data_IF_326909492135
#
_entry.id   IF_326909492135
#
_cell.length_a   1.000
_cell.length_b   1.000
_cell.length_c   1.000
_cell.angle_alpha   90.00
_cell.angle_beta   90.00
_cell.angle_gamma   90.00
#
_symmetry.space_group_name_H-M   'P 1'
#
loop_
_entity.id
_entity.type
_entity.pdbx_description
1 polymer ?
2 non-polymer ?
3 water ?
#
# COMPACT_ATOMS: atom_id res chain seq x y z
N UNK A 10 -5.44 54.70 -13.96
CA UNK A 10 -6.52 54.04 -13.19
C UNK A 10 -7.00 52.80 -13.92
N UNK A 11 -7.05 52.92 -15.24
CA UNK A 11 -7.54 51.85 -16.10
C UNK A 11 -6.61 50.67 -16.03
N UNK A 12 -5.32 50.96 -15.99
CA UNK A 12 -4.33 49.88 -15.90
C UNK A 12 -4.26 49.32 -14.51
N UNK A 13 -4.59 50.15 -13.52
CA UNK A 13 -4.58 49.69 -12.14
C UNK A 13 -5.70 48.67 -11.93
N UNK A 14 -6.77 48.79 -12.71
CA UNK A 14 -7.89 47.87 -12.61
C UNK A 14 -7.51 46.52 -13.23
N UNK A 15 -6.73 46.58 -14.30
CA UNK A 15 -6.28 45.37 -14.98
C UNK A 15 -5.39 44.57 -14.02
N UNK A 16 -4.69 45.30 -13.16
CA UNK A 16 -3.81 44.70 -12.17
C UNK A 16 -4.66 43.97 -11.12
N UNK A 17 -5.71 44.62 -10.65
CA UNK A 17 -6.58 44.02 -9.65
C UNK A 17 -7.22 42.73 -10.13
N UNK A 18 -7.71 42.72 -11.36
CA UNK A 18 -8.35 41.52 -11.90
C UNK A 18 -7.35 40.37 -11.93
N UNK A 19 -6.14 40.67 -12.39
CA UNK A 19 -5.08 39.67 -12.46
C UNK A 19 -4.79 39.08 -11.07
N UNK A 20 -4.91 39.92 -10.05
CA UNK A 20 -4.66 39.48 -8.69
C UNK A 20 -5.76 38.59 -8.13
N UNK A 21 -7.01 38.88 -8.48
CA UNK A 21 -8.13 38.08 -8.00
C UNK A 21 -8.00 36.68 -8.58
N UNK A 22 -7.64 36.61 -9.85
CA UNK A 22 -7.46 35.33 -10.54
C UNK A 22 -6.29 34.60 -9.87
N UNK A 23 -5.26 35.36 -9.52
CA UNK A 23 -4.07 34.82 -8.89
C UNK A 23 -4.40 34.18 -7.54
N UNK A 24 -5.17 34.90 -6.72
CA UNK A 24 -5.57 34.41 -5.40
C UNK A 24 -6.25 33.06 -5.51
N UNK A 25 -7.20 32.98 -6.45
CA UNK A 25 -7.94 31.76 -6.69
C UNK A 25 -6.97 30.64 -7.07
N UNK A 26 -6.00 30.99 -7.90
CA UNK A 26 -4.99 30.06 -8.37
C UNK A 26 -4.15 29.50 -7.21
N UNK A 27 -3.72 30.38 -6.31
CA UNK A 27 -2.92 29.95 -5.17
C UNK A 27 -3.78 29.09 -4.24
N UNK A 28 -5.07 29.38 -4.22
CA UNK A 28 -5.99 28.64 -3.38
C UNK A 28 -6.17 27.22 -3.92
N UNK A 29 -6.34 27.09 -5.22
CA UNK A 29 -6.49 25.77 -5.82
C UNK A 29 -5.20 24.97 -5.69
N UNK A 30 -4.07 25.66 -5.75
CA UNK A 30 -2.79 24.99 -5.66
C UNK A 30 -2.54 24.51 -4.25
N UNK A 31 -2.82 25.37 -3.28
CA UNK A 31 -2.61 25.02 -1.88
C UNK A 31 -3.46 23.80 -1.54
N UNK A 32 -4.71 23.81 -2.01
CA UNK A 32 -5.61 22.71 -1.75
C UNK A 32 -5.10 21.42 -2.41
N UNK A 33 -4.72 21.52 -3.68
CA UNK A 33 -4.22 20.37 -4.41
C UNK A 33 -2.97 19.78 -3.77
N UNK A 34 -2.08 20.64 -3.27
CA UNK A 34 -0.86 20.17 -2.63
C UNK A 34 -1.18 19.45 -1.31
N UNK A 35 -2.19 19.94 -0.59
CA UNK A 35 -2.57 19.34 0.67
C UNK A 35 -3.12 17.93 0.47
N UNK A 36 -3.94 17.77 -0.56
CA UNK A 36 -4.51 16.46 -0.82
C UNK A 36 -3.43 15.53 -1.34
N UNK A 37 -2.55 16.07 -2.17
CA UNK A 37 -1.46 15.28 -2.73
C UNK A 37 -0.56 14.69 -1.65
N UNK A 38 -0.12 15.52 -0.72
CA UNK A 38 0.76 15.05 0.34
C UNK A 38 0.04 14.04 1.22
N UNK A 39 -1.28 14.20 1.36
CA UNK A 39 -2.06 13.27 2.17
C UNK A 39 -2.04 11.91 1.46
N UNK A 40 -2.29 11.93 0.15
CA UNK A 40 -2.29 10.72 -0.66
C UNK A 40 -0.91 10.06 -0.69
N UNK A 41 0.15 10.86 -0.51
CA UNK A 41 1.51 10.32 -0.53
C UNK A 41 1.80 9.53 0.73
N UNK A 42 1.28 9.99 1.86
CA UNK A 42 1.50 9.29 3.11
C UNK A 42 0.68 8.03 3.11
N UNK A 43 -0.54 8.11 2.58
CA UNK A 43 -1.40 6.93 2.52
C UNK A 43 -0.79 5.93 1.57
N UNK A 44 -0.10 6.43 0.55
CA UNK A 44 0.53 5.57 -0.45
C UNK A 44 1.74 4.83 0.11
N UNK A 45 2.52 5.51 0.94
CA UNK A 45 3.70 4.90 1.53
C UNK A 45 3.29 3.87 2.58
N UNK A 46 2.25 4.18 3.35
CA UNK A 46 1.79 3.26 4.37
C UNK A 46 1.21 1.99 3.75
N UNK A 47 0.53 2.14 2.62
CA UNK A 47 -0.05 0.99 1.95
C UNK A 47 1.07 0.14 1.37
N UNK A 48 2.08 0.79 0.79
CA UNK A 48 3.19 0.06 0.20
C UNK A 48 3.87 -0.81 1.25
N UNK A 49 4.01 -0.26 2.46
CA UNK A 49 4.65 -0.98 3.56
C UNK A 49 3.77 -2.13 4.05
N UNK A 50 2.47 -1.88 4.16
CA UNK A 50 1.56 -2.91 4.63
C UNK A 50 1.54 -4.08 3.65
N UNK A 51 1.69 -3.76 2.37
CA UNK A 51 1.70 -4.78 1.34
C UNK A 51 2.99 -5.58 1.49
N UNK A 52 4.07 -4.91 1.88
CA UNK A 52 5.35 -5.58 2.07
C UNK A 52 5.28 -6.49 3.29
N UNK A 53 4.62 -6.02 4.33
CA UNK A 53 4.46 -6.80 5.54
C UNK A 53 3.75 -8.10 5.18
N UNK A 54 2.58 -7.95 4.54
CA UNK A 54 1.75 -9.07 4.13
C UNK A 54 2.47 -10.12 3.29
N UNK A 55 3.42 -9.69 2.48
CA UNK A 55 4.17 -10.62 1.65
C UNK A 55 5.06 -11.47 2.54
N UNK A 56 5.75 -10.80 3.46
CA UNK A 56 6.65 -11.50 4.36
C UNK A 56 5.97 -12.52 5.25
N UNK A 57 4.76 -12.19 5.69
CA UNK A 57 4.03 -13.08 6.54
C UNK A 57 3.45 -14.21 5.70
N UNK A 58 3.19 -13.90 4.44
CA UNK A 58 2.64 -14.85 3.49
C UNK A 58 3.63 -16.01 3.33
N UNK A 59 4.89 -15.66 3.11
CA UNK A 59 5.95 -16.65 2.94
C UNK A 59 6.08 -17.55 4.16
N UNK A 60 6.18 -16.94 5.34
CA UNK A 60 6.32 -17.73 6.56
C UNK A 60 5.26 -18.82 6.62
N UNK A 61 4.01 -18.44 6.37
CA UNK A 61 2.90 -19.38 6.40
C UNK A 61 3.01 -20.48 5.35
N UNK A 62 3.35 -20.11 4.12
CA UNK A 62 3.50 -21.09 3.06
C UNK A 62 4.57 -22.11 3.45
N UNK A 63 5.63 -21.64 4.09
CA UNK A 63 6.68 -22.55 4.50
C UNK A 63 6.16 -23.48 5.59
N UNK A 64 5.38 -22.94 6.51
CA UNK A 64 4.84 -23.72 7.61
C UNK A 64 3.92 -24.82 7.08
N UNK A 65 3.15 -24.48 6.05
CA UNK A 65 2.21 -25.41 5.45
C UNK A 65 2.94 -26.58 4.79
N UNK A 66 3.98 -26.24 4.05
CA UNK A 66 4.77 -27.22 3.35
C UNK A 66 5.41 -28.15 4.38
N UNK A 67 5.89 -27.57 5.46
CA UNK A 67 6.52 -28.34 6.52
C UNK A 67 5.50 -29.28 7.16
N UNK A 68 4.34 -28.75 7.53
CA UNK A 68 3.32 -29.57 8.17
C UNK A 68 2.78 -30.66 7.25
N UNK A 69 2.64 -30.35 5.97
CA UNK A 69 2.15 -31.33 5.01
C UNK A 69 3.11 -32.50 4.86
N UNK A 70 4.40 -32.22 4.97
CA UNK A 70 5.38 -33.27 4.82
C UNK A 70 5.47 -34.11 6.09
N UNK A 71 5.26 -33.48 7.25
CA UNK A 71 5.30 -34.23 8.49
C UNK A 71 4.04 -35.08 8.57
N UNK A 72 2.93 -34.51 8.13
CA UNK A 72 1.66 -35.22 8.14
C UNK A 72 1.75 -36.54 7.39
N UNK A 73 2.28 -36.49 6.17
CA UNK A 73 2.40 -37.68 5.35
C UNK A 73 3.33 -38.72 5.99
N UNK A 74 4.39 -38.25 6.63
CA UNK A 74 5.33 -39.14 7.30
C UNK A 74 4.58 -39.83 8.46
N UNK A 75 3.90 -39.04 9.27
CA UNK A 75 3.16 -39.59 10.38
C UNK A 75 2.11 -40.60 9.91
N UNK A 76 1.42 -40.31 8.81
CA UNK A 76 0.43 -41.25 8.31
C UNK A 76 1.09 -42.57 7.93
N UNK A 77 2.31 -42.51 7.41
CA UNK A 77 3.04 -43.71 7.01
C UNK A 77 3.53 -44.47 8.23
N UNK A 78 3.85 -43.72 9.28
CA UNK A 78 4.32 -44.34 10.51
C UNK A 78 3.15 -45.03 11.21
N UNK A 79 1.97 -44.43 11.13
CA UNK A 79 0.78 -45.01 11.74
C UNK A 79 0.38 -46.27 10.98
N UNK A 80 0.57 -46.26 9.67
CA UNK A 80 0.23 -47.41 8.84
C UNK A 80 1.17 -48.57 9.19
N UNK A 81 2.46 -48.26 9.30
CA UNK A 81 3.46 -49.26 9.62
C UNK A 81 3.15 -49.94 10.96
N UNK A 82 2.86 -49.13 11.98
CA UNK A 82 2.57 -49.63 13.32
C UNK A 82 1.32 -50.49 13.43
N UNK A 83 0.27 -50.11 12.70
CA UNK A 83 -0.96 -50.88 12.75
C UNK A 83 -0.75 -52.29 12.21
N UNK A 84 -0.02 -52.41 11.10
CA UNK A 84 0.22 -53.72 10.51
C UNK A 84 0.86 -54.67 11.51
N UNK A 85 1.63 -54.12 12.44
CA UNK A 85 2.29 -54.93 13.45
C UNK A 85 1.32 -55.34 14.55
N UNK A 86 0.53 -54.37 15.00
CA UNK A 86 -0.45 -54.55 16.07
C UNK A 86 -1.66 -55.38 15.68
N UNK A 87 -1.97 -55.41 14.39
CA UNK A 87 -3.12 -56.17 13.94
C UNK A 87 -4.32 -55.27 13.71
N UNK A 88 -4.19 -54.01 14.11
CA UNK A 88 -5.26 -53.04 13.90
C UNK A 88 -5.40 -52.79 12.40
N UNK A 89 -6.56 -52.34 11.94
CA UNK A 89 -6.73 -52.15 10.50
C UNK A 89 -6.91 -50.72 9.99
N UNK B 2 12.74 44.69 -12.33
CA UNK B 2 13.88 45.63 -12.16
C UNK B 2 13.76 46.49 -10.91
N UNK B 3 14.86 46.64 -10.19
CA UNK B 3 14.89 47.44 -8.97
C UNK B 3 15.37 48.86 -9.25
N UNK B 4 15.71 49.13 -10.51
CA UNK B 4 16.16 50.47 -10.87
C UNK B 4 14.98 51.42 -10.79
N UNK B 5 15.26 52.72 -10.58
CA UNK B 5 14.18 53.70 -10.49
C UNK B 5 13.41 53.80 -11.81
N UNK B 6 12.17 53.34 -11.81
CA UNK B 6 11.38 53.39 -13.02
C UNK B 6 10.24 54.40 -12.89
N UNK B 7 9.75 54.85 -14.04
CA UNK B 7 8.65 55.79 -14.08
C UNK B 7 7.36 54.97 -14.10
N UNK B 8 6.33 55.49 -13.44
CA UNK B 8 5.04 54.81 -13.34
C UNK B 8 4.63 54.00 -14.57
N UNK B 9 4.74 54.63 -15.73
CA UNK B 9 4.37 53.98 -16.98
C UNK B 9 5.22 52.73 -17.22
N UNK B 10 6.50 52.81 -16.84
CA UNK B 10 7.42 51.69 -17.03
C UNK B 10 7.29 50.63 -15.93
N UNK B 11 7.14 51.07 -14.68
CA UNK B 11 7.00 50.14 -13.55
C UNK B 11 5.74 49.30 -13.75
N UNK B 12 4.67 49.96 -14.18
CA UNK B 12 3.42 49.28 -14.42
C UNK B 12 3.63 48.13 -15.40
N UNK B 13 4.27 48.42 -16.53
CA UNK B 13 4.50 47.38 -17.53
C UNK B 13 5.38 46.25 -17.01
N UNK B 14 6.38 46.59 -16.21
CA UNK B 14 7.28 45.58 -15.66
C UNK B 14 6.51 44.70 -14.67
N UNK B 15 5.57 45.30 -13.95
CA UNK B 15 4.78 44.57 -12.97
C UNK B 15 3.78 43.64 -13.62
N UNK B 16 3.16 44.09 -14.70
CA UNK B 16 2.18 43.27 -15.39
C UNK B 16 2.87 42.04 -16.00
N UNK B 17 4.06 42.23 -16.55
CA UNK B 17 4.78 41.13 -17.15
C UNK B 17 5.17 40.12 -16.09
N UNK B 18 5.62 40.63 -14.94
CA UNK B 18 6.02 39.78 -13.82
C UNK B 18 4.82 39.00 -13.26
N UNK B 19 3.61 39.51 -13.48
CA UNK B 19 2.42 38.83 -13.00
C UNK B 19 2.01 37.71 -13.94
N UNK B 20 2.03 37.98 -15.24
CA UNK B 20 1.67 36.96 -16.20
C UNK B 20 2.65 35.80 -16.05
N UNK B 21 3.91 36.13 -15.81
CA UNK B 21 4.97 35.15 -15.63
C UNK B 21 4.67 34.27 -14.42
N UNK B 22 4.48 34.92 -13.27
CA UNK B 22 4.17 34.22 -12.04
C UNK B 22 2.88 33.42 -12.21
N UNK B 23 1.96 33.93 -13.03
CA UNK B 23 0.70 33.25 -13.30
C UNK B 23 0.97 31.96 -14.07
N UNK B 24 1.75 32.05 -15.15
CA UNK B 24 2.08 30.88 -15.95
C UNK B 24 2.80 29.86 -15.07
N UNK B 25 3.62 30.35 -14.15
CA UNK B 25 4.35 29.46 -13.26
C UNK B 25 3.36 28.70 -12.38
N UNK B 26 2.35 29.40 -11.88
CA UNK B 26 1.36 28.74 -11.04
C UNK B 26 0.52 27.77 -11.87
N UNK B 27 0.24 28.13 -13.11
CA UNK B 27 -0.55 27.27 -13.98
C UNK B 27 0.21 25.97 -14.21
N UNK B 28 1.54 26.07 -14.22
CA UNK B 28 2.39 24.91 -14.43
C UNK B 28 2.49 24.08 -13.17
N UNK B 29 2.66 24.75 -12.03
CA UNK B 29 2.76 24.02 -10.77
C UNK B 29 1.45 23.30 -10.47
N UNK B 30 0.33 23.91 -10.83
CA UNK B 30 -0.98 23.32 -10.59
C UNK B 30 -1.22 22.11 -11.50
N UNK B 31 -0.91 22.27 -12.79
CA UNK B 31 -1.10 21.18 -13.74
C UNK B 31 -0.31 19.94 -13.34
N UNK B 32 0.92 20.15 -12.89
CA UNK B 32 1.78 19.05 -12.48
C UNK B 32 1.28 18.38 -11.18
N UNK B 33 0.89 19.20 -10.20
CA UNK B 33 0.44 18.68 -8.92
C UNK B 33 -0.87 17.92 -9.05
N UNK B 34 -1.71 18.38 -9.98
CA UNK B 34 -2.99 17.75 -10.23
C UNK B 34 -2.72 16.38 -10.87
N UNK B 35 -1.81 16.35 -11.84
CA UNK B 35 -1.47 15.12 -12.53
C UNK B 35 -0.94 14.08 -11.53
N UNK B 36 0.00 14.50 -10.70
CA UNK B 36 0.59 13.62 -9.70
C UNK B 36 -0.47 13.15 -8.70
N UNK B 37 -1.39 14.06 -8.37
CA UNK B 37 -2.46 13.77 -7.43
C UNK B 37 -3.36 12.68 -8.00
N UNK B 38 -3.71 12.80 -9.28
CA UNK B 38 -4.56 11.81 -9.94
C UNK B 38 -3.89 10.44 -10.01
N UNK B 39 -2.59 10.41 -10.27
CA UNK B 39 -1.88 9.13 -10.35
C UNK B 39 -1.84 8.48 -8.97
N UNK B 40 -1.73 9.31 -7.94
CA UNK B 40 -1.70 8.81 -6.58
C UNK B 40 -3.04 8.23 -6.19
N UNK B 41 -4.12 8.88 -6.61
CA UNK B 41 -5.46 8.38 -6.31
C UNK B 41 -5.61 6.97 -6.88
N UNK B 42 -5.30 6.86 -8.17
CA UNK B 42 -5.40 5.59 -8.87
C UNK B 42 -4.55 4.49 -8.24
N UNK B 43 -3.31 4.82 -7.88
CA UNK B 43 -2.42 3.84 -7.28
C UNK B 43 -2.89 3.33 -5.92
N UNK B 44 -3.38 4.24 -5.09
CA UNK B 44 -3.86 3.88 -3.76
C UNK B 44 -5.06 2.94 -3.85
N UNK B 45 -5.92 3.19 -4.83
CA UNK B 45 -7.08 2.35 -5.05
C UNK B 45 -6.58 0.93 -5.32
N UNK B 46 -5.63 0.84 -6.25
CA UNK B 46 -5.02 -0.42 -6.65
C UNK B 46 -4.32 -1.09 -5.47
N UNK B 47 -3.50 -0.33 -4.74
CA UNK B 47 -2.77 -0.85 -3.59
C UNK B 47 -3.72 -1.39 -2.53
N UNK B 48 -4.77 -0.63 -2.24
CA UNK B 48 -5.75 -1.06 -1.25
C UNK B 48 -6.36 -2.40 -1.67
N UNK B 49 -6.74 -2.49 -2.94
CA UNK B 49 -7.33 -3.71 -3.48
C UNK B 49 -6.36 -4.88 -3.37
N UNK B 50 -5.08 -4.61 -3.62
CA UNK B 50 -4.04 -5.64 -3.54
C UNK B 50 -3.80 -6.05 -2.09
N UNK B 51 -3.91 -5.09 -1.18
CA UNK B 51 -3.69 -5.37 0.23
C UNK B 51 -4.82 -6.25 0.78
N UNK B 52 -6.05 -5.94 0.39
CA UNK B 52 -7.21 -6.72 0.84
C UNK B 52 -7.11 -8.15 0.31
N UNK B 53 -6.48 -8.31 -0.84
CA UNK B 53 -6.33 -9.62 -1.42
C UNK B 53 -5.26 -10.40 -0.64
N UNK B 54 -4.20 -9.72 -0.23
CA UNK B 54 -3.14 -10.36 0.54
C UNK B 54 -3.68 -10.77 1.92
N UNK B 55 -4.61 -9.98 2.45
CA UNK B 55 -5.20 -10.28 3.74
C UNK B 55 -6.04 -11.54 3.58
N UNK B 56 -6.79 -11.61 2.49
CA UNK B 56 -7.62 -12.77 2.24
C UNK B 56 -6.79 -14.04 2.10
N UNK B 57 -5.65 -13.95 1.44
CA UNK B 57 -4.80 -15.12 1.27
C UNK B 57 -4.18 -15.50 2.60
N UNK B 58 -3.85 -14.49 3.39
CA UNK B 58 -3.25 -14.66 4.71
C UNK B 58 -4.16 -15.53 5.58
N UNK B 59 -5.44 -15.21 5.56
CA UNK B 59 -6.43 -15.92 6.35
C UNK B 59 -6.57 -17.37 5.91
N UNK B 60 -6.67 -17.59 4.61
CA UNK B 60 -6.81 -18.93 4.09
C UNK B 60 -5.64 -19.79 4.54
N UNK B 61 -4.46 -19.19 4.62
CA UNK B 61 -3.26 -19.90 5.04
C UNK B 61 -3.23 -20.18 6.54
N UNK B 62 -3.64 -19.20 7.35
CA UNK B 62 -3.66 -19.39 8.79
C UNK B 62 -4.60 -20.57 9.07
N UNK B 63 -5.72 -20.60 8.36
CA UNK B 63 -6.69 -21.67 8.50
C UNK B 63 -6.10 -23.01 8.09
N UNK B 64 -5.38 -23.02 6.98
CA UNK B 64 -4.78 -24.24 6.49
C UNK B 64 -3.80 -24.76 7.54
N UNK B 65 -3.04 -23.84 8.12
CA UNK B 65 -2.07 -24.20 9.14
C UNK B 65 -2.77 -24.76 10.38
N UNK B 66 -3.86 -24.13 10.80
CA UNK B 66 -4.60 -24.59 11.97
C UNK B 66 -5.16 -25.98 11.74
N UNK B 67 -5.63 -26.23 10.53
CA UNK B 67 -6.18 -27.54 10.18
C UNK B 67 -5.07 -28.60 10.18
N UNK B 68 -3.89 -28.22 9.71
CA UNK B 68 -2.78 -29.17 9.64
C UNK B 68 -2.09 -29.38 10.97
N UNK B 69 -2.19 -28.39 11.85
CA UNK B 69 -1.57 -28.49 13.16
C UNK B 69 -2.37 -29.47 14.01
N UNK B 70 -3.68 -29.43 13.85
CA UNK B 70 -4.56 -30.30 14.61
C UNK B 70 -4.46 -31.74 14.11
N UNK B 71 -4.35 -31.93 12.80
CA UNK B 71 -4.23 -33.29 12.28
C UNK B 71 -2.87 -33.84 12.66
N UNK B 72 -1.91 -32.93 12.82
CA UNK B 72 -0.56 -33.32 13.19
C UNK B 72 -0.51 -33.85 14.63
N UNK B 73 -1.10 -33.10 15.55
CA UNK B 73 -1.10 -33.48 16.96
C UNK B 73 -1.81 -34.82 17.13
N UNK B 74 -2.96 -34.96 16.47
CA UNK B 74 -3.74 -36.19 16.54
C UNK B 74 -2.91 -37.36 16.00
N UNK B 75 -2.07 -37.09 15.00
CA UNK B 75 -1.23 -38.13 14.44
C UNK B 75 -0.11 -38.52 15.41
N UNK B 76 0.54 -37.52 16.01
CA UNK B 76 1.60 -37.81 16.96
C UNK B 76 1.04 -38.63 18.14
N UNK B 77 -0.21 -38.37 18.50
CA UNK B 77 -0.85 -39.09 19.60
C UNK B 77 -1.18 -40.52 19.19
N UNK B 78 -1.47 -40.74 17.91
CA UNK B 78 -1.76 -42.09 17.48
C UNK B 78 -0.48 -42.88 17.39
N UNK B 79 0.58 -42.23 16.93
CA UNK B 79 1.86 -42.91 16.84
C UNK B 79 2.28 -43.31 18.25
N UNK B 80 2.17 -42.38 19.20
CA UNK B 80 2.56 -42.67 20.58
C UNK B 80 1.76 -43.85 21.15
N UNK B 81 0.46 -43.87 20.87
CA UNK B 81 -0.41 -44.95 21.33
C UNK B 81 0.00 -46.27 20.70
N UNK B 82 0.18 -46.27 19.39
CA UNK B 82 0.56 -47.48 18.68
C UNK B 82 1.96 -47.94 19.09
N UNK B 83 2.89 -46.99 19.23
CA UNK B 83 4.25 -47.33 19.62
C UNK B 83 4.31 -48.01 20.98
N UNK B 84 3.65 -47.42 21.96
CA UNK B 84 3.63 -47.97 23.31
C UNK B 84 3.07 -49.38 23.29
N UNK B 85 2.05 -49.59 22.47
CA UNK B 85 1.41 -50.89 22.36
C UNK B 85 2.39 -51.95 21.84
N UNK B 86 3.23 -51.60 20.88
CA UNK B 86 4.19 -52.59 20.39
C UNK B 86 5.50 -52.56 21.17
N UNK B 87 5.75 -51.46 21.87
CA UNK B 87 6.96 -51.34 22.66
C UNK B 87 8.16 -50.76 21.93
N UNK B 88 8.09 -49.48 21.56
CA UNK B 88 9.18 -48.81 20.87
C UNK B 88 9.65 -47.62 21.68
X LIG C 1 11.82 54.55 -16.98
#
# INVERSE_FOLDING_TARGET
GSHMPLLSIARQEEEMKEQLKQMDKMKEDLAKTERIKKELEEQNVTLLEQKNDLFGSMKQLEDKVEELLSKNYHLENEVARLKKLVGER
GSHMPLLSIARQEEEMKEQLKQMDKMKEDLAKTERIKKELEEQNVTLLEQKNDLFGSMKQLEDKVEELLSKNYHLENEVARLKKLVGER
IOD I
#
